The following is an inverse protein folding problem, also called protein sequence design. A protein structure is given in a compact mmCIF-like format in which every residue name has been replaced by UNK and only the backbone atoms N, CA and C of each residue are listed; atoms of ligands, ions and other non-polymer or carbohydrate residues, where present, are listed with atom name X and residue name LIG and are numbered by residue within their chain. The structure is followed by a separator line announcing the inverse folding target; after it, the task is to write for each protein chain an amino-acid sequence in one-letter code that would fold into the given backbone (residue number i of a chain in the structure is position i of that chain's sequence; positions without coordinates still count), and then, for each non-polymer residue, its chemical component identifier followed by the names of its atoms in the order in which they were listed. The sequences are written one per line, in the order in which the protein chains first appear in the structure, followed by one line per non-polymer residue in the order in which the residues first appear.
data_IF_161339933284
#
_entry.id   IF_161339933284
#
_cell.length_a   1.000
_cell.length_b   1.000
_cell.length_c   1.000
_cell.angle_alpha   90.00
_cell.angle_beta   90.00
_cell.angle_gamma   90.00
#
_symmetry.space_group_name_H-M   'P 1'
#
loop_
_entity.id
_entity.type
_entity.pdbx_description
1 polymer ?
#
# COMPACT_ATOMS: atom_id res chain seq x y z
N UNK A 1 -14.76 -25.56 -22.65
CA UNK A 1 -15.12 -24.57 -23.40
C UNK A 1 -14.77 -23.44 -22.75
N UNK A 2 -15.48 -22.75 -23.48
CA UNK A 2 -15.41 -21.06 -23.03
C UNK A 2 -16.83 -20.74 -21.82
N UNK A 3 -16.87 -20.26 -20.76
CA UNK A 3 -17.94 -19.78 -19.67
C UNK A 3 -18.13 -18.66 -19.94
N UNK A 4 -19.59 -18.10 -20.57
CA UNK A 4 -19.69 -16.32 -20.08
C UNK A 4 -20.11 -16.07 -18.84
N UNK A 5 -19.95 -15.08 -18.15
CA UNK A 5 -20.18 -14.64 -17.28
C UNK A 5 -20.94 -13.96 -17.08
N UNK A 6 -21.86 -13.87 -16.51
CA UNK A 6 -23.46 -13.20 -15.84
C UNK A 6 -23.01 -11.79 -15.01
N UNK A 7 -23.44 -10.43 -15.11
CA UNK A 7 -23.28 -10.04 -13.96
C UNK A 7 -24.22 -8.56 -14.72
N UNK A 8 -24.45 -7.56 -13.61
CA UNK A 8 -25.53 -6.58 -14.03
C UNK A 8 -24.02 -5.19 -15.06
N UNK A 9 -24.33 -5.69 -16.63
CA UNK A 9 -23.26 -4.92 -17.02
C UNK A 9 -23.69 -3.61 -17.46
N UNK A 10 -25.41 -3.11 -17.28
CA UNK A 10 -25.78 -1.60 -18.02
C UNK A 10 -24.90 -1.08 -16.84
N UNK A 11 -25.54 -1.27 -15.31
CA UNK A 11 -24.44 0.36 -14.48
C UNK A 11 -23.65 -0.52 -13.70
N UNK A 12 -22.88 -1.81 -14.24
CA UNK A 12 -21.41 -1.96 -13.60
C UNK A 12 -20.65 -2.43 -15.09
N UNK A 13 -20.12 -1.32 -15.75
CA UNK A 13 -19.87 -1.86 -17.10
C UNK A 13 -18.72 -2.38 -17.12
N UNK A 14 -17.54 -1.54 -15.72
CA UNK A 14 -16.02 -2.63 -16.00
C UNK A 14 -15.81 -3.26 -15.10
N UNK A 15 -15.13 -4.54 -15.24
CA UNK A 15 -14.40 -5.50 -14.18
C UNK A 15 -12.62 -4.86 -13.99
N UNK A 16 -13.22 -4.24 -12.34
CA UNK A 16 -12.02 -3.38 -11.98
C UNK A 16 -10.84 -4.44 -11.53
N UNK A 17 -11.35 -6.02 -10.69
CA UNK A 17 -10.33 -6.92 -10.18
C UNK A 17 -10.76 -8.30 -10.47
N UNK A 18 -10.18 -9.27 -10.62
CA UNK A 18 -10.46 -10.69 -10.66
C UNK A 18 -9.69 -11.17 -9.85
N UNK A 19 -10.29 -12.38 -8.75
CA UNK A 19 -9.41 -12.89 -7.50
C UNK A 19 -10.00 -14.42 -7.54
N UNK A 20 -8.82 -15.00 -7.87
CA UNK A 20 -8.59 -16.47 -7.14
C UNK A 20 -8.30 -17.63 -5.79
N UNK A 21 -9.11 -17.62 -5.11
CA UNK A 21 -8.79 -18.30 -4.06
C UNK A 21 -8.65 -19.73 -3.74
N UNK A 22 -7.56 -20.52 -3.87
CA UNK A 22 -7.59 -22.23 -3.64
C UNK A 22 -9.26 -22.51 -2.69
N UNK A 23 -9.89 -23.52 -3.37
CA UNK A 23 -11.09 -23.91 -2.52
C UNK A 23 -12.12 -23.25 -2.57
N UNK A 24 -12.04 -21.93 -3.05
CA UNK A 24 -13.42 -20.97 -3.38
C UNK A 24 -13.73 -20.38 -4.42
N UNK A 25 -15.14 -20.11 -5.11
CA UNK A 25 -15.24 -19.40 -6.23
C UNK A 25 -15.01 -18.36 -6.65
N UNK A 26 -14.25 -17.86 -7.48
CA UNK A 26 -13.91 -16.90 -8.42
C UNK A 26 -14.95 -15.32 -7.91
N UNK A 27 -13.84 -14.48 -7.54
CA UNK A 27 -13.79 -12.57 -7.30
C UNK A 27 -14.31 -12.17 -8.01
N UNK A 28 -15.03 -11.40 -8.36
CA UNK A 28 -15.12 -10.23 -9.57
C UNK A 28 -15.14 -8.84 -8.83
N UNK A 29 -14.04 -7.72 -9.12
CA UNK A 29 -14.97 -6.42 -8.41
C UNK A 29 -15.40 -6.03 -9.61
N UNK A 30 -16.28 -5.69 -9.93
CA UNK A 30 -16.89 -5.01 -11.11
C UNK A 30 -17.51 -3.21 -10.37
N UNK A 31 -17.56 -2.52 -11.39
CA UNK A 31 -17.61 -0.52 -10.88
C UNK A 31 -18.32 -0.19 -12.25
N UNK A 32 -18.98 0.77 -11.87
CA UNK A 32 -19.77 1.84 -12.15
C UNK A 32 -18.67 2.71 -13.53
N UNK A 33 -19.37 3.12 -14.74
CA UNK A 33 -18.39 4.02 -15.22
C UNK A 33 -17.94 5.59 -14.46
N UNK A 34 -18.78 6.07 -13.39
CA UNK A 34 -18.40 7.00 -12.59
C UNK A 34 -16.97 6.31 -11.85
N UNK A 35 -16.95 5.18 -11.38
CA UNK A 35 -16.26 4.94 -10.19
C UNK A 35 -16.58 4.84 -9.25
N UNK A 36 -18.19 5.44 -8.14
CA UNK A 36 -19.09 5.91 -7.21
C UNK A 36 -19.37 4.84 -6.85
N UNK A 37 -19.92 3.63 -7.23
CA UNK A 37 -20.61 2.46 -6.81
C UNK A 37 -19.48 0.97 -7.50
N UNK A 38 -19.12 0.45 -6.43
CA UNK A 38 -19.26 -1.36 -6.76
C UNK A 38 -19.66 -2.12 -6.58
N UNK A 39 -19.74 -3.52 -7.02
CA UNK A 39 -20.28 -4.58 -6.03
C UNK A 39 -18.89 -5.61 -6.39
N UNK A 40 -18.56 -6.54 -4.91
CA UNK A 40 -17.85 -7.86 -5.21
C UNK A 40 -18.86 -9.21 -5.69
N UNK A 41 -18.77 -9.81 -6.28
CA UNK A 41 -19.41 -10.94 -6.91
C UNK A 41 -18.90 -12.12 -6.97
N UNK A 42 -19.49 -13.08 -6.12
CA UNK A 42 -19.35 -14.56 -6.43
C UNK A 42 -19.48 -14.96 -7.79
N UNK A 43 -18.86 -15.79 -8.48
CA UNK A 43 -18.93 -16.73 -9.60
C UNK A 43 -18.76 -18.15 -9.51
N UNK A 44 -20.50 -18.34 -10.07
CA UNK A 44 -20.36 -19.74 -9.98
C UNK A 44 -20.16 -20.74 -10.97
N UNK A 45 -18.71 -21.48 -10.95
CA UNK A 45 -18.17 -22.15 -11.85
C UNK A 45 -18.47 -23.51 -11.57
N UNK A 46 -19.35 -23.81 -10.82
CA UNK A 46 -19.96 -25.80 -10.76
C UNK A 46 -20.23 -26.10 -11.97
N UNK A 47 -19.50 -27.64 -12.20
CA UNK A 47 -19.61 -28.29 -13.16
C UNK A 47 -20.87 -28.94 -13.22
N UNK A 48 -22.37 -29.42 -12.38
CA UNK A 48 -23.46 -29.62 -13.49
C UNK A 48 -24.71 -28.80 -12.12
N UNK A 49 -25.62 -28.12 -12.53
CA UNK A 49 -26.59 -27.87 -11.96
C UNK A 49 -27.07 -29.05 -10.97
N UNK A 50 -26.74 -29.37 -10.02
CA UNK A 50 -28.19 -30.26 -8.74
C UNK A 50 -29.25 -29.46 -9.06
N UNK A 51 -30.20 -29.59 -8.61
CA UNK A 51 -32.03 -29.11 -8.74
C UNK A 51 -31.00 -28.11 -7.32
N UNK A 52 -31.52 -27.12 -7.77
CA UNK A 52 -31.70 -26.11 -6.63
C UNK A 52 -30.59 -24.73 -6.70
N UNK A 53 -29.39 -25.51 -7.59
CA UNK A 53 -27.98 -24.90 -7.06
C UNK A 53 -27.71 -23.52 -8.38
N UNK A 54 -27.08 -22.86 -8.37
CA UNK A 54 -27.11 -20.98 -9.16
C UNK A 54 -26.40 -21.82 -10.48
N UNK A 55 -26.64 -21.21 -11.95
CA UNK A 55 -26.49 -21.36 -13.07
C UNK A 55 -24.86 -21.21 -13.15
N UNK A 56 -23.87 -21.79 -14.03
CA UNK A 56 -23.05 -21.72 -14.19
C UNK A 56 -22.98 -20.39 -14.79
N UNK A 57 -21.24 -19.94 -14.72
CA UNK A 57 -21.73 -18.07 -15.16
C UNK A 57 -22.49 -17.53 -14.21
N UNK A 58 -23.43 -17.58 -13.65
CA UNK A 58 -24.20 -16.65 -13.05
C UNK A 58 -23.30 -15.82 -11.57
N UNK A 59 -23.72 -14.69 -11.39
CA UNK A 59 -22.96 -14.25 -10.13
C UNK A 59 -23.91 -13.85 -9.16
N UNK A 60 -23.60 -14.15 -7.78
CA UNK A 60 -24.02 -13.51 -6.63
C UNK A 60 -23.48 -12.23 -6.13
N UNK A 61 -24.25 -11.16 -5.85
CA UNK A 61 -23.91 -9.98 -4.86
C UNK A 61 -23.59 -10.61 -3.20
N UNK A 62 -21.76 -10.10 -3.08
CA UNK A 62 -21.91 -10.17 -1.87
C UNK A 62 -21.45 -9.23 -1.26
N UNK A 63 -20.78 -7.83 -1.37
CA UNK A 63 -20.97 -6.83 -0.82
C UNK A 63 -21.06 -5.72 -2.08
N UNK A 64 -21.40 -4.45 -1.74
CA UNK A 64 -21.96 -3.36 -2.59
C UNK A 64 -20.84 -2.17 -2.07
N UNK A 65 -20.71 -1.21 -2.56
CA UNK A 65 -19.77 0.28 -1.81
C UNK A 65 -20.38 1.58 -2.88
N UNK A 66 -20.56 2.67 -2.37
CA UNK A 66 -20.66 3.46 -2.81
C UNK A 66 -19.89 4.65 -2.26
N UNK A 67 -19.50 6.04 -2.90
CA UNK A 67 -19.05 6.80 -2.44
C UNK A 67 -19.11 8.49 -3.64
N UNK A 68 -19.01 9.27 -3.38
CA UNK A 68 -19.99 10.23 -4.13
C UNK A 68 -19.29 10.68 -4.70
N UNK A 69 -17.64 11.18 -4.61
CA UNK A 69 -16.56 11.60 -5.13
C UNK A 69 -16.08 10.26 -6.50
N UNK A 70 -15.72 8.85 -6.08
CA UNK A 70 -14.97 8.08 -6.59
C UNK A 70 -14.70 6.97 -5.45
N UNK A 71 -14.95 5.43 -5.71
CA UNK A 71 -13.85 4.77 -5.02
C UNK A 71 -12.56 4.15 -5.32
N UNK A 72 -11.33 4.35 -4.55
CA UNK A 72 -10.10 3.57 -4.93
C UNK A 72 -10.24 2.33 -4.41
N UNK A 73 -9.76 2.03 -5.31
CA UNK A 73 -9.53 0.04 -5.17
C UNK A 73 -7.62 -0.18 -4.98
N UNK A 74 -7.75 -0.77 -4.00
CA UNK A 74 -6.86 -1.33 -3.23
C UNK A 74 -6.75 -2.96 -3.86
N UNK A 75 -5.16 -2.95 -4.54
CA UNK A 75 -4.52 -4.21 -5.25
C UNK A 75 -5.11 -5.39 -4.11
N UNK A 76 -5.19 -6.28 -4.79
CA UNK A 76 -5.23 -7.97 -3.79
C UNK A 76 -6.40 -7.74 -3.49
N UNK A 77 -7.74 -6.96 -3.60
CA UNK A 77 -8.55 -6.96 -2.73
C UNK A 77 -9.81 -7.23 -4.16
N UNK A 78 -11.11 -7.59 -4.60
CA UNK A 78 -11.30 -8.44 -2.72
C UNK A 78 -10.56 -9.74 -2.99
N UNK A 79 -11.03 -10.54 -1.58
CA UNK A 79 -9.70 -11.83 -1.43
C UNK A 79 -10.86 -12.58 -0.05
N UNK A 80 -11.07 -13.75 -0.73
CA UNK A 80 -11.18 -14.77 0.42
C UNK A 80 -10.28 -15.46 1.41
N UNK A 81 -10.30 -15.41 2.80
CA UNK A 81 -9.62 -16.10 3.66
C UNK A 81 -9.57 -17.57 3.20
N UNK A 82 -8.68 -17.99 3.54
CA UNK A 82 -8.85 -19.84 3.59
C UNK A 82 -10.18 -20.59 4.01
N UNK A 83 -10.62 -19.79 5.36
CA UNK A 83 -11.52 -20.67 5.73
C UNK A 83 -12.83 -19.83 5.12
N UNK A 84 -12.84 -18.75 4.15
CA UNK A 84 -13.88 -18.31 3.63
C UNK A 84 -14.91 -16.89 3.84
N UNK A 85 -13.84 -15.99 5.07
CA UNK A 85 -14.21 -14.86 4.99
C UNK A 85 -13.95 -13.87 4.21
N UNK A 86 -14.52 -12.97 3.88
CA UNK A 86 -14.16 -11.71 2.45
C UNK A 86 -13.55 -10.78 3.02
N UNK A 87 -12.53 -10.28 2.60
CA UNK A 87 -11.77 -9.49 2.94
C UNK A 87 -12.47 -8.41 1.17
N UNK A 88 -12.39 -7.29 2.14
CA UNK A 88 -12.92 -6.09 1.21
C UNK A 88 -11.99 -4.59 1.20
N UNK A 89 -12.03 -3.43 0.57
CA UNK A 89 -11.74 -2.13 0.70
C UNK A 89 -12.35 -1.25 0.84
N UNK A 90 -12.04 -0.41 2.20
CA UNK A 90 -12.74 0.14 2.33
C UNK A 90 -12.26 1.58 2.42
N UNK A 91 -12.81 2.44 1.96
CA UNK A 91 -12.49 4.14 1.52
C UNK A 91 -13.25 4.75 2.60
N UNK A 92 -12.64 4.45 4.12
CA UNK A 92 -12.88 5.17 5.12
C UNK A 92 -13.00 6.68 5.09
N UNK A 93 -14.45 7.14 4.63
CA UNK A 93 -14.04 8.83 4.67
C UNK A 93 -14.02 9.56 6.11
N UNK A 94 -14.53 9.14 6.99
CA UNK A 94 -14.93 9.63 8.57
C UNK A 94 -13.29 9.39 9.01
N UNK A 95 -12.81 8.35 8.63
CA UNK A 95 -11.39 8.14 9.69
C UNK A 95 -10.15 8.43 8.33
N UNK A 96 -10.86 9.20 7.31
CA UNK A 96 -9.72 9.70 5.93
C UNK A 96 -8.61 8.57 5.99
N UNK A 97 -9.00 7.63 5.67
CA UNK A 97 -8.26 6.28 5.61
C UNK A 97 -8.50 5.03 4.30
N UNK A 98 -7.97 4.49 4.18
CA UNK A 98 -7.83 3.16 2.97
C UNK A 98 -7.70 2.23 4.07
N UNK A 99 -9.01 1.60 4.05
CA UNK A 99 -8.42 0.32 5.21
C UNK A 99 -9.38 -1.02 4.32
N UNK A 100 -9.02 -1.71 5.37
CA UNK A 100 -9.65 -3.56 5.10
C UNK A 100 -10.83 -3.74 5.72
N UNK A 101 -11.73 -4.28 5.47
CA UNK A 101 -13.08 -4.74 5.90
C UNK A 101 -12.87 -6.37 5.96
N UNK A 102 -13.46 -7.72 6.74
CA UNK A 102 -13.74 -8.81 7.05
C UNK A 102 -15.19 -8.72 7.14
N UNK A 103 -15.91 -9.52 6.69
CA UNK A 103 -16.85 -9.94 6.40
C UNK A 103 -18.24 -8.64 7.08
N UNK A 104 -17.57 -7.08 6.30
CA UNK A 104 -18.16 -6.06 5.97
C UNK A 104 -17.60 -5.11 7.09
N UNK A 105 -16.81 -5.87 8.16
CA UNK A 105 -16.16 -5.11 9.28
C UNK A 105 -15.04 -4.71 9.53
N UNK A 106 -14.64 -3.29 9.08
CA UNK A 106 -13.46 -2.92 9.74
C UNK A 106 -12.18 -3.35 10.62
N UNK A 107 -11.46 -3.83 9.61
CA UNK A 107 -10.35 -4.42 11.02
C UNK A 107 -8.84 -3.57 11.30
N UNK A 108 -8.24 -2.91 9.94
CA UNK A 108 -7.56 -2.02 9.81
C UNK A 108 -7.12 -0.86 10.84
N UNK A 109 -6.70 -0.35 11.44
CA UNK A 109 -6.97 0.88 12.61
C UNK A 109 -6.63 2.30 11.29
N UNK A 110 -7.11 3.23 11.90
CA UNK A 110 -7.08 5.02 11.02
C UNK A 110 -5.31 5.17 10.95
N UNK A 111 -5.33 5.85 9.83
CA UNK A 111 -3.97 5.91 10.20
C UNK A 111 -2.90 5.29 9.12
N UNK A 112 -3.39 3.98 8.85
CA UNK A 112 -2.68 2.86 8.41
C UNK A 112 -3.31 3.05 7.13
N UNK A 113 -3.36 3.73 5.71
CA UNK A 113 -3.21 3.72 4.55
C UNK A 113 -3.00 2.56 3.65
N UNK A 114 -3.76 1.72 3.30
CA UNK A 114 -3.49 0.53 2.76
C UNK A 114 -3.66 0.88 1.43
N UNK A 115 -1.91 0.47 0.48
CA UNK A 115 -2.01 0.43 -0.55
C UNK A 115 -2.12 -1.07 -1.60
N UNK A 116 -1.97 -2.25 -1.16
CA UNK A 116 -1.65 -3.13 -1.77
C UNK A 116 -2.36 -4.40 -0.80
N UNK A 117 -2.70 -5.58 -0.90
CA UNK A 117 -2.79 -6.91 -0.29
C UNK A 117 -2.09 -7.51 -1.03
N UNK A 118 -0.82 -8.44 -0.21
CA UNK A 118 0.07 -9.35 -0.74
C UNK A 118 -0.10 -10.42 -0.84
N UNK A 119 -0.97 -11.01 0.74
CA UNK A 119 -1.25 -12.02 0.82
C UNK A 119 -2.42 -11.57 2.09
N UNK A 120 -3.48 -12.95 1.81
CA UNK A 120 -4.31 -13.10 3.21
C UNK A 120 -4.28 -14.56 3.45
N UNK A 121 -4.44 -14.64 4.79
CA UNK A 121 -4.60 -15.80 5.75
C UNK A 121 -5.78 -15.72 6.65
N UNK A 122 -5.83 -17.22 7.33
CA UNK A 122 -6.97 -17.28 8.22
C UNK A 122 -6.45 -16.08 9.50
N UNK A 123 -5.41 -15.81 9.95
CA UNK A 123 -4.57 -14.93 10.88
C UNK A 123 -4.50 -13.77 10.90
N UNK A 124 -3.87 -13.80 9.15
CA UNK A 124 -3.78 -12.10 9.45
C UNK A 124 -3.65 -11.46 7.45
N UNK A 125 -3.80 -10.25 7.55
CA UNK A 125 -3.54 -10.25 6.33
C UNK A 125 -1.86 -9.21 5.65
N UNK A 126 -1.20 -9.71 5.25
CA UNK A 126 0.02 -8.98 4.77
C UNK A 126 -0.27 -7.80 3.33
N UNK A 127 0.29 -6.14 3.89
CA UNK A 127 -0.07 -5.31 3.08
C UNK A 127 0.81 -4.42 3.08
N UNK A 128 1.22 -3.71 2.08
CA UNK A 128 1.74 -2.04 2.08
C UNK A 128 0.72 -0.72 2.23
N UNK A 129 1.36 -0.33 3.07
CA UNK A 129 0.85 0.92 3.78
C UNK A 129 1.52 1.88 3.86
N UNK A 130 1.35 3.08 3.73
CA UNK A 130 1.74 4.86 4.34
C UNK A 130 1.04 4.72 5.51
N UNK A 131 1.75 5.92 6.48
CA UNK A 131 1.23 6.20 7.65
C UNK A 131 1.39 7.68 7.70
N UNK A 132 -0.43 7.53 8.01
CA UNK A 132 -0.89 9.30 8.60
C UNK A 132 -1.01 9.39 9.62
N UNK A 133 -0.78 10.30 10.04
CA UNK A 133 -1.43 10.50 11.70
C UNK A 133 -3.32 10.63 11.41
N UNK A 134 -3.97 10.04 12.73
CA UNK A 134 -4.79 10.52 12.56
C UNK A 134 -5.42 11.67 12.44
N UNK A 135 -7.01 11.80 12.31
CA UNK A 135 -7.40 13.32 12.00
C UNK A 135 -7.44 13.77 13.73
N UNK A 136 -7.54 14.89 14.03
CA UNK A 136 -8.25 15.70 15.09
C UNK A 136 -9.32 15.66 15.34
N UNK A 137 -9.59 15.33 16.59
CA UNK A 137 -10.89 15.30 16.81
C UNK A 137 -11.66 13.42 16.58
N UNK A 138 -11.03 12.32 15.47
CA UNK A 138 -11.34 11.36 15.54
C UNK A 138 -11.44 10.79 16.24
N UNK A 139 -12.73 10.01 16.71
CA UNK A 139 -12.76 9.05 17.72
C UNK A 139 -12.83 7.60 17.17
N UNK A 140 -12.09 6.80 17.64
CA UNK A 140 -12.70 5.10 16.60
C UNK A 140 -13.54 4.75 17.23
N UNK A 141 -14.50 4.29 16.28
CA UNK A 141 -16.12 4.12 16.84
C UNK A 141 -15.65 2.26 17.08
N UNK A 142 -14.72 1.85 16.27
CA UNK A 142 -14.56 0.43 16.29
C UNK A 142 -13.64 0.17 16.95
N UNK A 143 -13.23 1.14 18.24
CA UNK A 143 -12.15 0.51 19.28
C UNK A 143 -11.14 -0.02 18.49
N UNK A 144 -10.36 0.31 17.63
CA UNK A 144 -9.19 0.08 17.30
C UNK A 144 -8.35 1.35 16.90
N UNK A 145 -7.04 1.25 17.78
CA UNK A 145 -6.29 2.46 18.20
C UNK A 145 -5.90 2.68 16.77
N UNK A 146 -6.01 4.08 16.74
CA UNK A 146 -5.41 4.98 15.23
C UNK A 146 -4.02 4.95 15.59
N UNK A 147 -3.41 5.41 14.02
CA UNK A 147 -1.32 5.32 14.47
C UNK A 147 -1.43 6.99 14.76
N UNK A 148 -0.65 6.96 15.67
CA UNK A 148 -0.19 8.95 15.98
C UNK A 148 0.82 8.99 15.74
N UNK A 149 1.23 8.74 14.90
CA UNK A 149 2.38 9.27 14.14
C UNK A 149 3.97 9.01 15.12
N UNK A 150 5.29 8.53 14.42
CA UNK A 150 6.49 8.43 15.16
C UNK A 150 7.22 9.30 14.72
N UNK A 151 8.24 9.60 15.09
CA UNK A 151 9.68 10.00 14.83
C UNK A 151 10.43 9.59 14.18
N UNK A 152 10.24 8.11 13.49
CA UNK A 152 11.44 7.68 12.90
C UNK A 152 11.12 7.89 11.38
N UNK A 153 10.46 8.69 10.97
CA UNK A 153 9.89 9.30 9.48
C UNK A 153 9.02 8.11 8.48
N UNK A 154 8.85 7.31 9.00
CA UNK A 154 7.75 6.81 8.47
C UNK A 154 6.03 7.64 8.88
N UNK A 155 5.92 7.94 7.27
CA UNK A 155 4.92 8.64 6.84
C UNK A 155 4.55 8.26 5.64
N UNK A 156 3.63 9.00 4.67
CA UNK A 156 2.77 9.22 3.61
C UNK A 156 4.37 9.12 2.96
N UNK A 157 4.91 9.38 2.52
CA UNK A 157 6.27 8.91 1.76
C UNK A 157 7.11 7.70 2.29
N UNK A 158 6.78 6.80 3.12
CA UNK A 158 7.27 5.57 3.33
C UNK A 158 6.15 4.34 2.79
N UNK A 159 6.25 3.17 2.03
CA UNK A 159 5.58 2.35 1.42
C UNK A 159 6.22 1.36 2.53
N UNK A 160 5.26 0.62 3.87
CA UNK A 160 5.93 0.16 4.30
C UNK A 160 5.00 -1.27 4.55
N UNK A 161 5.57 -2.39 4.57
CA UNK A 161 4.85 -4.01 4.92
C UNK A 161 4.56 -4.29 6.24
N UNK A 162 3.51 -4.46 6.29
CA UNK A 162 2.85 -4.74 7.64
C UNK A 162 2.10 -5.99 7.95
N UNK A 163 1.94 -6.99 8.83
CA UNK A 163 0.90 -7.96 9.09
C UNK A 163 -0.56 -6.80 10.11
N UNK A 164 -1.65 -7.08 9.42
CA UNK A 164 -2.84 -6.82 10.24
C UNK A 164 -3.34 -8.36 10.51
N UNK A 165 -3.59 -8.21 12.00
CA UNK A 165 -4.57 -9.44 12.18
C UNK A 165 -5.68 -9.30 12.27
N UNK A 166 -6.62 -10.06 12.63
CA UNK A 166 -8.15 -9.51 12.76
C UNK A 166 -8.71 -8.75 13.62
N UNK A 167 -8.47 -8.94 14.92
CA UNK A 167 -8.31 -8.27 15.91
C UNK A 167 -8.13 -6.50 16.07
N UNK A 168 -7.22 -6.30 14.87
CA UNK A 168 -6.40 -4.93 14.51
C UNK A 168 -4.83 -4.48 15.48
N UNK A 169 -4.63 -5.57 15.77
CA UNK A 169 -2.75 -5.76 15.67
C UNK A 169 -2.05 -5.28 14.58
N UNK A 170 -1.31 -4.67 14.94
CA UNK A 170 -0.36 -4.06 13.45
C UNK A 170 1.05 -4.48 13.86
N UNK A 171 1.75 -5.86 12.82
CA UNK A 171 2.95 -6.23 13.28
C UNK A 171 3.84 -5.24 11.77
N UNK A 172 4.86 -4.55 12.14
CA UNK A 172 5.33 -3.76 11.42
C UNK A 172 6.58 -5.25 10.58
N UNK A 173 6.90 -5.21 9.41
CA UNK A 173 8.12 -6.30 8.96
C UNK A 173 9.35 -5.42 8.59
N UNK A 174 8.34 -3.99 7.65
CA UNK A 174 9.81 -3.02 7.70
C UNK A 174 10.15 -2.60 8.72
N UNK A 175 11.82 -1.87 9.02
CA UNK A 175 11.88 -1.54 10.53
C UNK A 175 12.75 -0.01 9.15
N UNK A 176 12.78 0.27 8.33
CA UNK A 176 13.64 1.29 7.74
C UNK A 176 12.10 2.25 6.91
N UNK A 177 12.04 3.43 7.06
CA UNK A 177 11.76 4.25 5.78
C UNK A 177 12.10 4.32 4.66
N UNK A 178 10.92 3.92 3.51
CA UNK A 178 11.47 3.15 2.02
C UNK A 178 10.23 2.69 1.11
N UNK A 179 10.56 2.25 -0.08
CA UNK A 179 9.46 1.85 -1.08
C UNK A 179 9.42 0.30 -0.85
N UNK A 180 9.29 -0.39 -0.06
CA UNK A 180 8.97 -1.80 -0.09
C UNK A 180 7.80 -2.38 -0.14
N UNK A 181 8.51 -4.15 -0.39
CA UNK A 181 6.65 -4.43 -0.84
C UNK A 181 7.18 -6.50 -0.76
N UNK A 182 7.00 -6.98 -0.51
CA UNK A 182 6.91 -8.42 -0.06
C UNK A 182 6.34 -9.53 -0.80
N UNK A 183 6.64 -10.76 -0.72
CA UNK A 183 6.23 -11.74 -1.12
C UNK A 183 5.69 -13.26 -0.16
N UNK A 184 4.80 -13.66 -0.03
CA UNK A 184 4.82 -14.66 1.76
C UNK A 184 4.07 -15.81 0.90
N UNK A 185 5.09 -17.50 1.04
CA UNK A 185 4.12 -18.31 0.89
C UNK A 185 4.86 -19.05 2.04
N UNK A 186 3.69 -20.03 2.68
CA UNK A 186 3.84 -20.67 3.97
C UNK A 186 4.79 -20.12 4.73
N UNK A 187 5.43 -20.21 5.29
CA UNK A 187 6.63 -19.61 6.30
C UNK A 187 7.50 -18.90 6.18
N UNK A 188 7.58 -18.80 4.76
CA UNK A 188 8.44 -18.15 3.77
C UNK A 188 8.02 -16.69 3.67
N UNK A 189 8.95 -15.87 3.78
CA UNK A 189 8.77 -14.02 3.64
C UNK A 189 10.10 -13.53 2.96
N UNK A 190 9.78 -12.83 1.95
CA UNK A 190 10.93 -12.53 0.79
C UNK A 190 10.31 -10.55 0.94
N UNK A 191 11.49 -10.02 1.67
CA UNK A 191 10.86 -8.22 1.64
C UNK A 191 12.00 -7.98 0.65
N UNK A 192 11.53 -7.00 -0.32
CA UNK A 192 12.12 -6.37 -0.98
C UNK A 192 12.01 -4.87 -1.54
N UNK A 193 13.25 -3.56 -1.89
CA UNK A 193 12.43 -2.32 -1.77
C UNK A 193 13.53 -1.60 -1.77
N UNK A 194 13.57 -0.44 -1.52
CA UNK A 194 14.81 0.67 -2.10
C UNK A 194 14.00 1.68 -0.74
N UNK A 195 15.47 1.97 0.15
CA UNK A 195 15.41 3.26 0.67
C UNK A 195 16.48 4.67 0.11
N UNK A 196 16.32 5.77 1.15
CA UNK A 196 17.27 6.80 0.59
C UNK A 196 18.66 6.14 0.47
N UNK A 197 19.25 5.18 0.90
CA UNK A 197 20.88 5.20 1.90
C UNK A 197 20.83 3.92 0.26
N UNK A 198 20.46 3.15 -0.22
CA UNK A 198 20.53 2.19 -0.89
C UNK A 198 20.19 2.36 -2.48
N UNK A 199 21.57 2.72 -3.08
CA UNK A 199 21.77 2.69 -4.51
C UNK A 199 20.99 1.09 -5.32
N UNK A 200 21.05 -0.19 -4.66
CA UNK A 200 20.33 -0.88 -5.34
C UNK A 200 19.35 -1.69 -4.75
N UNK A 201 18.27 -2.27 -5.40
CA UNK A 201 16.96 -3.09 -4.62
C UNK A 201 17.66 -4.10 -3.32
N UNK A 202 17.33 -3.59 -2.24
CA UNK A 202 17.48 -4.73 -0.90
C UNK A 202 16.34 -5.78 -1.41
N UNK A 203 17.24 -6.62 -0.76
CA UNK A 203 16.00 -8.02 -1.04
C UNK A 203 16.29 -8.84 0.47
N UNK A 204 15.63 -8.94 0.91
CA UNK A 204 15.97 -10.04 2.13
C UNK A 204 14.93 -11.15 2.31
N UNK A 205 15.35 -12.15 2.88
CA UNK A 205 14.03 -13.43 2.59
C UNK A 205 14.50 -14.02 4.21
N UNK A 206 13.19 -13.95 5.13
CA UNK A 206 13.44 -14.87 6.11
C UNK A 206 12.14 -15.44 6.81
N UNK A 207 12.23 -16.29 7.43
CA UNK A 207 12.00 -17.90 7.96
C UNK A 207 11.62 -18.03 9.28
N UNK A 208 10.47 -18.56 9.53
CA UNK A 208 10.18 -18.75 11.10
C UNK A 208 10.58 -20.30 11.32
N UNK A 209 11.64 -20.40 11.63
CA UNK A 209 12.03 -21.74 12.64
C UNK A 209 11.63 -22.48 13.59
N UNK A 210 10.72 -23.29 13.31
CA UNK A 210 10.31 -24.36 14.42
C UNK A 210 10.90 -25.36 15.02
N UNK A 211 11.46 -25.14 16.69
CA UNK A 211 11.82 -26.49 17.30
C UNK A 211 11.38 -27.45 16.24
N UNK A 212 13.01 -28.50 16.16
CA UNK A 212 12.79 -29.66 15.99
C UNK A 212 12.46 -30.37 17.22
N UNK A 213 11.15 -31.32 17.08
CA UNK A 213 11.22 -32.40 18.16
C UNK A 213 11.98 -33.12 18.77
N UNK A 214 12.84 -32.91 19.84
CA UNK A 214 14.09 -33.38 20.12
C UNK A 214 15.51 -33.29 20.29
N UNK A 215 15.52 -31.79 20.04
CA UNK A 215 16.80 -30.87 20.60
C UNK A 215 16.27 -30.89 21.96
N UNK A 216 17.16 -30.49 22.93
CA UNK A 216 17.22 -29.55 23.68
C UNK A 216 16.99 -27.83 23.79
N UNK A 217 15.92 -27.89 24.39
CA UNK A 217 15.69 -26.56 24.13
C UNK A 217 16.57 -25.71 25.31
N UNK A 218 17.21 -24.66 25.12
CA UNK A 218 17.38 -23.35 25.72
C UNK A 218 16.54 -23.69 27.31
N UNK A 219 17.03 -23.64 28.24
CA UNK A 219 16.85 -23.64 29.42
C UNK A 219 16.04 -22.12 29.67
N UNK A 220 14.11 -21.89 30.01
CA UNK A 220 13.44 -20.85 29.31
C UNK A 220 12.70 -20.79 30.65
N UNK A 221 12.90 -19.33 30.80
CA UNK A 221 11.93 -18.69 31.89
C UNK A 221 10.24 -18.87 31.88
N UNK A 222 10.02 -20.30 32.46
CA UNK A 222 8.56 -20.24 32.92
C UNK A 222 7.50 -20.27 32.66
N UNK A 223 7.23 -20.21 30.63
CA UNK A 223 5.85 -19.88 30.19
C UNK A 223 5.92 -20.47 29.27
N UNK A 224 6.15 -21.95 28.80
CA UNK A 224 6.08 -23.14 28.25
C UNK A 224 6.11 -22.76 26.61
N UNK A 225 5.91 -21.52 25.62
CA UNK A 225 6.16 -20.83 24.72
C UNK A 225 8.31 -21.48 24.16
N UNK A 226 7.42 -22.37 22.78
CA UNK A 226 8.48 -22.34 22.53
C UNK A 226 9.36 -21.24 21.53
N UNK A 227 10.36 -20.52 22.08
CA UNK A 227 10.38 -19.68 21.11
C UNK A 227 10.97 -19.60 19.51
N UNK A 228 10.29 -19.26 18.91
CA UNK A 228 10.11 -19.04 17.36
C UNK A 228 11.15 -18.40 17.13
N UNK A 229 12.80 -18.63 16.58
CA UNK A 229 13.54 -17.37 15.96
C UNK A 229 13.11 -17.56 14.78
N UNK A 230 13.11 -15.89 14.17
CA UNK A 230 13.03 -15.22 12.46
C UNK A 230 14.31 -15.24 11.84
N UNK A 231 14.86 -16.43 11.22
CA UNK A 231 16.21 -16.08 10.27
C UNK A 231 16.02 -14.98 9.32
N UNK A 232 16.70 -13.88 9.26
CA UNK A 232 16.58 -12.67 8.34
C UNK A 232 17.68 -13.19 7.27
N UNK A 233 18.01 -13.60 6.10
CA UNK A 233 18.79 -13.48 5.15
C UNK A 233 19.00 -12.62 4.04
N UNK A 234 20.37 -11.71 4.07
CA UNK A 234 20.49 -11.35 2.48
C UNK A 234 20.15 -11.52 1.59
N UNK A 235 19.96 -11.43 0.41
CA UNK A 235 19.61 -11.68 -0.76
C UNK A 235 21.16 -10.69 -1.94
N UNK A 236 22.00 -11.11 -1.82
CA UNK A 236 23.04 -10.68 -3.09
C UNK A 236 22.32 -10.08 -4.25
N UNK A 237 22.48 -8.66 -4.62
CA UNK A 237 22.28 -7.72 -5.80
C UNK A 237 23.25 -7.63 -7.02
N UNK A 238 23.23 -8.12 -7.52
CA UNK A 238 24.62 -8.16 -8.84
C UNK A 238 24.36 -6.69 -9.76
N UNK A 239 23.20 -6.30 -9.53
CA UNK A 239 22.61 -5.02 -10.51
C UNK A 239 24.04 -3.51 -10.17
N UNK A 240 24.26 -3.16 -11.27
CA UNK A 240 25.02 -2.35 -11.55
C UNK A 240 24.41 -0.99 -10.47
N UNK A 241 25.41 -0.21 -10.00
CA UNK A 241 24.94 0.89 -8.91
C UNK A 241 25.05 2.12 -10.08
N UNK A 242 24.45 3.26 -9.80
CA UNK A 242 24.54 4.41 -10.56
C UNK A 242 26.04 5.04 -10.60
N UNK A 243 26.83 4.97 -9.14
CA UNK A 243 28.00 5.17 -8.98
C UNK A 243 27.59 6.95 -8.51
N UNK A 244 26.49 7.25 -8.16
CA UNK A 244 26.40 8.49 -7.27
C UNK A 244 25.25 8.46 -6.54
N UNK A 245 24.90 9.19 -5.16
CA UNK A 245 23.83 9.00 -4.19
C UNK A 245 23.67 10.91 -4.68
N UNK A 246 22.12 10.64 -4.76
CA UNK A 246 21.12 12.19 -4.70
C UNK A 246 21.50 12.94 -3.49
N UNK A 247 21.77 14.22 -3.58
CA UNK A 247 21.73 15.08 -2.73
C UNK A 247 20.35 15.29 -2.44
N UNK A 248 19.64 15.11 -1.52
CA UNK A 248 18.04 15.10 -1.52
C UNK A 248 17.68 15.49 -0.09
N UNK A 249 17.18 16.69 0.29
CA UNK A 249 16.56 17.38 1.34
C UNK A 249 15.09 17.53 1.28
N UNK A 250 14.49 16.61 2.48
CA UNK A 250 13.04 16.49 2.29
C UNK A 250 12.51 17.88 3.25
N UNK A 251 11.16 18.24 3.06
CA UNK A 251 10.64 19.76 3.28
C UNK A 251 8.97 19.34 3.12
N UNK A 252 8.84 20.31 4.18
CA UNK A 252 6.75 20.17 3.88
C UNK A 252 6.70 21.89 3.76
N UNK A 253 6.09 22.34 2.33
CA UNK A 253 6.34 23.63 2.40
C UNK A 253 4.72 23.86 2.10
N UNK A 254 4.62 25.55 2.00
CA UNK A 254 3.25 25.78 2.20
C UNK A 254 2.28 25.62 3.13
N UNK A 255 1.10 26.13 2.79
CA UNK A 255 0.07 26.12 4.12
C UNK A 255 0.00 24.66 4.44
N UNK A 256 -0.50 24.24 2.81
CA UNK A 256 -0.83 22.73 2.88
C UNK A 256 0.16 21.61 3.18
N UNK A 257 1.39 22.08 3.82
CA UNK A 257 2.61 21.20 4.22
C UNK A 257 2.92 19.91 3.21
N UNK A 258 2.75 20.47 1.64
CA UNK A 258 2.93 19.70 0.73
C UNK A 258 4.69 19.11 1.12
N UNK A 259 4.58 18.01 0.97
CA UNK A 259 5.71 16.70 0.62
C UNK A 259 6.44 17.30 -0.10
N UNK A 260 7.66 17.96 -0.30
CA UNK A 260 8.82 18.14 -1.29
C UNK A 260 10.26 17.78 -1.20
N UNK A 261 10.81 17.33 -1.89
CA UNK A 261 12.23 16.93 -2.15
C UNK A 261 13.22 18.01 -2.33
N UNK A 262 13.72 18.44 -2.21
CA UNK A 262 14.76 19.72 -2.84
C UNK A 262 15.95 18.96 -3.37
N UNK A 263 16.63 18.90 -4.49
CA UNK A 263 17.98 18.24 -4.80
C UNK A 263 19.07 19.33 -5.31
N UNK A 264 19.97 19.52 -4.60
CA UNK A 264 20.85 19.87 -4.80
C UNK A 264 21.91 19.56 -5.12
N UNK A 265 22.89 20.29 -6.16
CA UNK A 265 24.28 19.71 -6.75
C UNK A 265 25.02 19.11 -5.88
N UNK A 266 25.59 17.77 -6.30
CA UNK A 266 26.54 16.94 -6.02
C UNK A 266 27.83 17.68 -4.93
N UNK A 267 28.52 17.39 -4.40
CA UNK A 267 29.84 17.33 -4.48
C UNK A 267 30.81 17.91 -4.98
N UNK A 268 30.82 16.86 -6.08
CA UNK A 268 31.77 16.84 -7.31
C UNK A 268 31.20 17.72 -8.14
N UNK A 269 29.88 18.11 -8.54
CA UNK A 269 29.19 19.31 -9.34
C UNK A 269 30.12 20.52 -9.12
N UNK A 270 30.48 20.97 -10.71
CA UNK A 270 31.36 22.21 -10.50
C UNK A 270 30.28 23.80 -10.14
N UNK A 271 29.06 23.09 -9.41
CA UNK A 271 27.76 24.17 -8.86
C UNK A 271 27.94 23.66 -7.88
N UNK A 272 28.75 22.90 -6.99
CA UNK A 272 28.28 22.41 -5.68
C UNK A 272 28.36 23.71 -4.54
N UNK A 273 29.19 24.70 -5.18
CA UNK A 273 29.25 26.14 -4.15
C UNK A 273 29.29 27.16 -4.89
N UNK A 274 27.60 27.03 -5.83
CA UNK A 274 27.14 28.32 -6.38
C UNK A 274 26.22 28.55 -5.13
N UNK A 275 26.53 30.17 -5.05
CA UNK A 275 25.34 30.97 -4.19
C UNK A 275 24.13 31.00 -4.86
N UNK A 276 24.16 30.91 -5.83
CA UNK A 276 22.21 31.10 -6.90
C UNK A 276 22.35 30.25 -7.58
N UNK A 277 21.27 29.45 -7.89
CA UNK A 277 21.06 28.03 -9.11
C UNK A 277 19.54 28.86 -9.38
N UNK A 278 19.36 28.46 -10.72
CA UNK A 278 18.04 28.73 -11.18
C UNK A 278 17.26 27.32 -10.24
N UNK A 279 15.85 27.23 -10.55
CA UNK A 279 15.02 26.81 -10.07
C UNK A 279 14.61 25.78 -11.12
N UNK A 280 14.30 24.21 -11.16
CA UNK A 280 13.79 23.83 -11.78
C UNK A 280 12.70 23.22 -10.77
N UNK A 281 11.42 23.39 -11.69
CA UNK A 281 9.99 22.73 -10.60
C UNK A 281 9.71 21.65 -11.44
N UNK A 282 9.46 20.34 -10.34
CA UNK A 282 9.04 19.33 -11.19
C UNK A 282 7.98 19.07 -10.46
N UNK A 283 6.68 19.57 -10.19
CA UNK A 283 5.67 19.39 -9.48
C UNK A 283 4.87 18.03 -9.84
N UNK A 284 3.74 17.52 -9.12
CA UNK A 284 2.90 16.70 -9.43
C UNK A 284 1.85 16.94 -8.60
N UNK A 285 0.68 16.75 -9.15
CA UNK A 285 -0.57 16.72 -8.82
C UNK A 285 -1.54 16.10 -9.50
N UNK A 286 -2.47 15.10 -8.76
CA UNK A 286 -3.29 14.32 -9.18
C UNK A 286 -3.60 13.13 -8.93
N UNK A 287 -4.62 12.11 -9.28
CA UNK A 287 -4.88 10.78 -8.02
C UNK A 287 -3.95 9.66 -8.65
N UNK A 288 -3.50 8.52 -7.83
CA UNK A 288 -3.22 7.28 -7.95
C UNK A 288 -1.40 7.39 -8.03
N UNK A 289 -0.79 8.45 -7.03
CA UNK A 289 0.59 8.60 -7.47
C UNK A 289 1.26 9.66 -6.53
N UNK A 290 2.29 9.99 -6.75
CA UNK A 290 3.04 10.78 -5.96
C UNK A 290 4.81 10.75 -6.51
N UNK A 291 5.27 11.74 -5.83
CA UNK A 291 6.69 11.88 -6.52
C UNK A 291 7.80 11.66 -5.39
N UNK A 292 7.06 12.55 -4.13
CA UNK A 292 8.10 12.64 -2.93
C UNK A 292 8.10 11.14 -1.86
N UNK A 293 8.99 10.57 -2.29
CA UNK A 293 8.85 9.12 -1.70
C UNK A 293 10.16 8.71 -1.25
N UNK A 294 10.50 8.27 -0.16
CA UNK A 294 11.76 7.78 0.57
C UNK A 294 12.69 6.15 -0.53
N UNK A 295 12.45 6.77 -1.70
CA UNK A 295 13.46 5.59 -2.84
C UNK A 295 14.73 6.90 -3.18
N UNK A 296 15.86 6.34 -3.27
CA UNK A 296 17.16 7.01 -3.84
C UNK A 296 16.88 7.23 -5.17
N UNK A 297 16.13 5.83 -5.69
CA UNK A 297 15.92 5.97 -7.46
C UNK A 297 15.28 6.91 -7.97
N UNK A 298 13.98 7.42 -7.41
CA UNK A 298 13.04 8.54 -8.00
C UNK A 298 13.67 10.06 -8.11
N UNK A 299 15.00 9.96 -7.01
CA UNK A 299 16.05 11.14 -7.68
C UNK A 299 17.31 11.36 -8.72
N UNK A 300 17.69 10.06 -9.18
CA UNK A 300 18.66 10.18 -9.98
C UNK A 300 18.58 10.87 -11.43
N UNK A 301 17.43 11.11 -12.00
CA UNK A 301 17.23 12.25 -13.04
C UNK A 301 17.18 13.70 -12.40
N UNK A 302 16.89 13.87 -11.11
CA UNK A 302 16.32 14.94 -10.72
C UNK A 302 18.25 15.28 -10.28
N UNK A 303 19.26 14.88 -9.94
CA UNK A 303 20.35 14.90 -9.57
C UNK A 303 21.18 15.09 -10.59
N UNK A 304 21.05 14.38 -11.80
CA UNK A 304 21.50 14.74 -13.21
C UNK A 304 21.45 16.47 -13.17
N UNK A 305 20.03 16.74 -13.44
CA UNK A 305 19.91 18.26 -13.99
C UNK A 305 20.83 19.00 -12.73
N UNK A 306 20.35 18.50 -11.15
CA UNK A 306 21.29 19.69 -9.78
C UNK A 306 22.32 19.77 -10.41
N UNK A 307 23.28 18.61 -11.20
CA UNK A 307 24.65 18.24 -11.64
C UNK A 307 24.93 20.00 -12.95
N UNK A 308 23.76 19.99 -13.59
CA UNK A 308 23.96 20.68 -14.44
C UNK A 308 23.59 21.99 -14.24
N UNK A 309 23.85 22.45 -12.79
CA UNK A 309 23.57 23.99 -12.26
C UNK A 309 22.03 24.46 -11.75
N UNK A 310 21.31 23.48 -11.69
CA UNK A 310 19.81 24.08 -11.10
C UNK A 310 19.71 23.47 -9.50
N UNK A 311 19.25 24.04 -8.82
CA UNK A 311 18.07 23.40 -7.80
C UNK A 311 16.59 22.95 -7.89
N UNK A 312 17.07 21.00 -8.17
CA UNK A 312 15.22 21.39 -8.31
C UNK A 312 14.59 20.61 -7.39
N UNK A 313 13.75 20.94 -7.20
CA UNK A 313 12.23 21.02 -6.79
C UNK A 313 11.40 20.13 -6.90
N UNK A 314 10.95 18.94 -6.42
CA UNK A 314 9.79 17.80 -6.81
C UNK A 314 9.11 17.93 -5.28
N UNK A 315 7.86 18.25 -5.57
CA UNK A 315 6.78 18.49 -4.75
C UNK A 315 5.45 18.06 -5.14
N UNK A 316 4.60 17.18 -3.88
CA UNK A 316 3.61 16.31 -4.01
C UNK A 316 2.63 17.63 -3.91
N UNK A 317 1.34 17.62 -5.00
CA UNK A 317 0.16 18.73 -4.64
C UNK A 317 -1.15 18.45 -3.81
N UNK A 318 -1.67 18.57 -3.95
CA UNK A 318 -3.18 18.53 -3.30
C UNK A 318 -4.05 17.18 -4.60
N UNK A 319 -4.45 16.15 -3.48
CA UNK A 319 -5.01 15.08 -4.46
C UNK A 319 -3.67 13.91 -5.44
N UNK A 320 -2.43 13.64 -4.51
CA UNK A 320 -1.35 13.04 -4.46
C UNK A 320 -2.04 12.11 -3.40
N UNK A 321 -1.35 10.81 -3.80
CA UNK A 321 -1.81 9.90 -2.80
C UNK A 321 -1.16 9.71 -1.44
N UNK A 322 -1.67 8.61 -0.71
CA UNK A 322 -0.84 8.64 1.13
C UNK A 322 -1.33 9.30 1.84
N UNK A 323 -2.02 10.32 1.67
CA UNK A 323 -2.07 11.40 3.00
C UNK A 323 -3.83 10.96 3.15
N UNK A 324 -4.75 10.08 2.77
CA UNK A 324 -5.82 9.77 2.79
C UNK A 324 -6.99 10.20 1.83
N UNK A 325 -8.10 9.60 1.90
CA UNK A 325 -8.57 9.52 0.92
C UNK A 325 -9.77 11.07 0.29
N UNK A 326 -9.61 11.84 1.52
CA UNK A 326 -10.01 13.04 1.77
C UNK A 326 -9.11 14.03 0.84
N UNK A 327 -7.60 13.74 1.26
CA UNK A 327 -6.33 14.69 0.36
C UNK A 327 -6.76 14.06 -1.22
N UNK A 328 -6.83 12.68 -1.30
CA UNK A 328 -6.78 12.78 -2.77
C UNK A 328 -7.81 13.04 -3.86
N UNK A 329 -9.36 13.20 -2.90
CA UNK A 329 -10.56 14.06 -3.29
C UNK A 329 -10.45 15.42 -3.44
N UNK A 330 -9.50 16.08 -3.10
CA UNK A 330 -9.96 17.42 -3.30
C UNK A 330 -9.60 18.64 -4.54
N UNK A 331 -9.54 17.13 -5.33
CA UNK A 331 -9.29 17.69 -7.22
C UNK A 331 -10.39 17.16 -7.69
N UNK A 332 -11.36 16.63 -6.99
CA UNK A 332 -12.68 16.27 -7.41
C UNK A 332 -13.50 17.11 -8.11
N UNK A 333 -13.81 16.96 -9.73
CA UNK A 333 -14.21 17.83 -10.52
C UNK A 333 -13.36 19.31 -10.86
N UNK A 334 -12.17 19.73 -10.01
CA UNK A 334 -11.59 20.76 -10.00
C UNK A 334 -9.84 20.54 -9.90
N UNK A 335 -8.92 19.58 -10.49
CA UNK A 335 -7.72 19.74 -10.76
C UNK A 335 -7.36 20.81 -11.14
N UNK A 336 -7.44 21.21 -12.20
CA UNK A 336 -6.53 22.60 -12.52
C UNK A 336 -6.25 23.67 -11.07
N UNK A 337 -7.41 24.49 -10.90
CA UNK A 337 -6.85 25.10 -9.42
C UNK A 337 -6.67 24.54 -8.25
N UNK A 338 -6.79 23.63 -8.14
CA UNK A 338 -6.13 22.70 -6.63
C UNK A 338 -4.66 22.39 -6.55
N UNK A 339 -4.53 21.85 -8.05
CA UNK A 339 -3.01 21.24 -8.06
C UNK A 339 -1.94 22.41 -8.36
N UNK A 340 -2.70 23.77 -8.78
CA UNK A 340 -2.18 25.00 -9.21
C UNK A 340 -1.45 26.24 -8.09
N UNK A 341 -2.68 25.67 -6.75
CA UNK A 341 -2.80 26.61 -5.71
C UNK A 341 -1.75 26.94 -4.86
#
# INVERSE_FOLDING_TARGET
GIQQISWNRKDYEYVAAVHWSAGHEPLLLVQNRRQTRDQVLSVHLGSEASEGSAPVGSTTVLEEHANDQWLDIIQGTPAFTPDGRLVCALNDMDADTNRLTVDGRPFTPAGWQVREVLDVTDEDVLAVVQRTPELDGYEAPDGLSPWRGDADGHDARSFDVVSFDYDGNVLPMTARPGSWSASRRGEGLVISGRDMDSAKSVMSHSFTMRPVDGGAAPENDGDGSAAMSTLVCPIDNHAAEPGFAPNVRFARLGEHRLYTAIIAPSADSPYAKADKLPVLLKPYGGPGFQQVVFNQAYYWDAQWWADQGFLVVTADGRGTTGRGPRWDREIFENMKDVTLA
#
